data_IF_483553356589
#
_entry.id   IF_483553356589
#
_cell.length_a   1.000
_cell.length_b   1.000
_cell.length_c   1.000
_cell.angle_alpha   90.00
_cell.angle_beta   90.00
_cell.angle_gamma   90.00
#
_symmetry.space_group_name_H-M   'P 1'
#
loop_
_entity.id
_entity.type
_entity.pdbx_description
1 polymer ?
#
# COMPACT_ATOMS: atom_id res chain seq x y z
N UNK A 1 9.80 33.29 3.50
CA UNK A 1 10.28 31.78 3.54
C UNK A 1 9.73 31.07 2.46
N UNK A 2 8.60 31.84 1.94
CA UNK A 2 8.29 30.64 0.15
C UNK A 2 8.84 31.55 -0.65
N UNK A 3 9.54 32.75 -0.69
CA UNK A 3 11.13 33.20 -1.83
C UNK A 3 11.96 32.02 -1.66
N UNK A 4 12.50 32.03 -0.52
CA UNK A 4 13.85 31.19 0.15
C UNK A 4 13.52 29.12 -0.58
N UNK A 5 12.27 28.79 -0.26
CA UNK A 5 12.09 27.49 -0.66
C UNK A 5 11.68 27.57 -1.74
N UNK A 6 11.70 28.51 -2.78
CA UNK A 6 11.84 27.91 -4.26
C UNK A 6 13.28 28.38 -5.01
N UNK A 7 13.95 29.09 -4.31
CA UNK A 7 15.35 29.43 -4.73
C UNK A 7 15.97 27.95 -4.37
N UNK A 8 15.74 27.20 -3.09
CA UNK A 8 16.67 26.19 -2.91
C UNK A 8 16.16 24.78 -3.70
N UNK A 9 15.17 24.80 -4.71
CA UNK A 9 14.60 23.48 -5.37
C UNK A 9 15.88 23.31 -6.30
N UNK A 10 15.75 24.01 -7.37
CA UNK A 10 16.98 24.00 -8.53
C UNK A 10 18.11 23.17 -8.21
N UNK A 11 19.01 24.10 -6.76
CA UNK A 11 20.68 23.33 -6.31
C UNK A 11 20.26 22.17 -5.98
N UNK A 12 19.08 22.29 -5.35
CA UNK A 12 18.57 20.80 -4.36
C UNK A 12 18.86 19.43 -5.17
N UNK A 13 17.52 19.62 -6.42
CA UNK A 13 18.09 18.49 -7.46
C UNK A 13 19.04 18.25 -8.04
N UNK A 14 20.02 19.61 -8.74
CA UNK A 14 21.37 19.27 -9.40
C UNK A 14 22.15 18.50 -8.30
N UNK A 15 21.96 18.11 -6.99
CA UNK A 15 22.58 17.49 -6.13
C UNK A 15 22.50 16.36 -6.30
N UNK A 16 21.38 15.45 -6.97
CA UNK A 16 21.14 14.15 -7.17
C UNK A 16 21.77 13.66 -8.38
N UNK A 17 22.53 14.35 -8.85
CA UNK A 17 23.59 14.19 -10.01
C UNK A 17 24.72 14.38 -9.65
N UNK A 18 25.26 14.84 -8.45
CA UNK A 18 26.83 14.49 -7.94
C UNK A 18 27.54 13.74 -8.05
N UNK A 19 28.72 13.70 -8.54
CA UNK A 19 29.80 12.86 -8.50
C UNK A 19 29.96 12.20 -7.49
N UNK A 20 29.89 12.98 -5.95
CA UNK A 20 30.16 12.38 -5.03
C UNK A 20 28.81 11.57 -4.03
N UNK A 21 28.84 10.34 -4.10
CA UNK A 21 28.05 9.21 -3.59
C UNK A 21 27.43 9.82 -1.82
N UNK A 22 28.61 10.76 -1.44
CA UNK A 22 27.96 11.37 0.45
C UNK A 22 27.15 12.42 -0.32
N UNK A 23 27.63 13.42 -1.22
CA UNK A 23 26.02 14.60 -1.35
C UNK A 23 24.99 13.58 -1.86
N UNK A 24 25.27 12.77 -2.68
CA UNK A 24 23.91 12.40 -3.30
C UNK A 24 22.68 11.83 -2.48
N UNK A 25 23.53 10.83 -1.34
CA UNK A 25 23.09 10.43 0.26
C UNK A 25 22.26 11.64 0.69
N UNK A 26 23.01 12.30 1.15
CA UNK A 26 22.34 13.52 1.87
C UNK A 26 21.49 14.51 1.19
N UNK A 27 21.69 14.64 0.10
CA UNK A 27 20.38 14.83 -0.90
C UNK A 27 19.31 14.49 -0.49
N UNK A 28 19.44 12.72 -0.55
CA UNK A 28 18.11 11.75 -0.68
C UNK A 28 17.74 11.73 0.28
N UNK A 29 18.43 12.08 2.09
CA UNK A 29 18.08 12.65 3.24
C UNK A 29 17.29 13.57 3.57
N UNK A 30 18.01 15.16 2.66
CA UNK A 30 17.11 15.97 2.72
C UNK A 30 15.60 15.72 2.13
N UNK A 31 15.38 15.46 1.18
CA UNK A 31 14.01 15.19 0.34
C UNK A 31 13.30 14.24 1.14
N UNK A 32 13.84 12.91 2.07
CA UNK A 32 12.93 12.34 2.54
C UNK A 32 12.08 12.98 4.03
N UNK A 33 13.05 13.60 4.74
CA UNK A 33 12.90 15.01 5.00
C UNK A 33 11.09 15.67 5.18
N UNK A 34 11.60 16.10 3.71
CA UNK A 34 10.65 16.93 3.18
C UNK A 34 9.25 15.94 2.72
N UNK A 35 9.49 14.68 2.66
CA UNK A 35 8.70 13.31 2.67
C UNK A 35 7.84 13.04 3.35
N UNK A 36 8.29 13.10 4.55
CA UNK A 36 8.08 12.83 5.76
C UNK A 36 7.61 13.94 6.72
N UNK A 37 7.21 15.26 5.85
CA UNK A 37 6.62 15.99 6.83
C UNK A 37 4.97 15.80 6.91
N UNK A 38 4.72 16.19 8.21
CA UNK A 38 2.85 15.78 8.86
C UNK A 38 2.11 16.09 7.95
N UNK A 39 1.57 15.70 7.07
CA UNK A 39 0.23 15.73 6.59
C UNK A 39 1.19 15.96 4.99
N UNK A 40 2.11 15.79 4.50
CA UNK A 40 2.44 15.35 3.10
C UNK A 40 2.47 16.68 2.25
N UNK A 41 1.82 17.49 2.88
CA UNK A 41 1.56 19.22 1.82
C UNK A 41 2.94 19.68 1.55
N UNK A 42 4.13 19.38 1.77
CA UNK A 42 5.47 20.11 1.59
C UNK A 42 5.68 19.85 0.34
N UNK A 43 5.78 18.56 0.14
CA UNK A 43 6.64 17.59 -1.19
C UNK A 43 5.81 17.99 -2.23
N UNK A 44 4.70 17.77 -2.30
CA UNK A 44 3.76 18.32 -3.33
C UNK A 44 3.55 19.68 -3.66
N UNK A 45 3.48 20.83 -3.28
CA UNK A 45 3.93 21.82 -3.01
C UNK A 45 4.64 22.31 -3.96
N UNK A 46 6.17 21.11 -3.30
CA UNK A 46 7.30 21.73 -4.12
C UNK A 46 8.05 21.39 -4.99
N UNK A 47 7.83 19.57 -5.16
CA UNK A 47 7.92 19.26 -6.46
C UNK A 47 6.35 19.06 -7.24
N UNK A 48 7.09 18.99 -8.72
CA UNK A 48 5.93 19.22 -9.83
C UNK A 48 6.30 16.99 -9.62
N UNK A 49 4.97 16.70 -10.59
CA UNK A 49 5.10 15.30 -10.76
C UNK A 49 6.60 14.87 -11.89
N UNK A 50 6.72 15.85 -12.73
CA UNK A 50 8.09 15.62 -13.41
C UNK A 50 9.54 15.61 -12.82
N UNK A 51 9.33 16.43 -11.57
CA UNK A 51 10.36 16.45 -10.45
C UNK A 51 10.78 15.10 -9.88
N UNK A 52 9.30 14.74 -9.73
CA UNK A 52 9.14 13.41 -9.01
C UNK A 52 9.67 12.62 -9.62
N UNK A 53 9.47 12.15 -10.97
CA UNK A 53 9.71 11.17 -11.86
C UNK A 53 10.98 11.06 -11.87
N UNK A 54 12.13 12.19 -12.32
CA UNK A 54 13.68 12.63 -12.32
C UNK A 54 13.81 11.99 -11.00
N UNK A 55 13.51 12.81 -10.01
CA UNK A 55 14.01 11.85 -8.58
C UNK A 55 13.69 10.32 -8.25
N UNK A 56 12.80 9.89 -8.77
CA UNK A 56 12.90 8.55 -9.10
C UNK A 56 13.52 8.05 -9.86
N UNK A 57 13.99 7.96 -10.87
CA UNK A 57 14.71 7.71 -11.79
C UNK A 57 16.33 7.75 -11.76
N UNK A 58 16.70 9.11 -10.93
CA UNK A 58 18.06 9.27 -10.45
C UNK A 58 17.98 8.23 -9.43
N UNK A 59 17.20 7.91 -8.48
CA UNK A 59 17.37 6.93 -7.56
C UNK A 59 17.65 5.39 -7.37
N UNK A 60 17.13 5.01 -8.84
CA UNK A 60 17.85 3.66 -9.41
C UNK A 60 18.98 3.96 -10.09
N UNK A 61 19.27 4.36 -10.55
CA UNK A 61 21.14 4.68 -10.96
C UNK A 61 21.63 4.35 -9.52
N UNK A 62 21.18 5.09 -7.73
CA UNK A 62 21.59 4.47 -7.16
C UNK A 62 21.85 3.41 -6.30
N UNK A 63 20.71 2.69 -6.70
CA UNK A 63 20.17 1.64 -5.80
C UNK A 63 21.28 0.54 -6.88
N UNK A 64 22.22 0.55 -7.85
CA UNK A 64 23.04 -0.59 -8.30
C UNK A 64 24.11 -0.72 -7.47
N UNK A 65 24.53 -1.80 -7.79
CA UNK A 65 25.85 -2.11 -6.75
C UNK A 65 26.91 -1.60 -7.34
N UNK A 66 27.58 -0.64 -7.52
CA UNK A 66 29.05 0.21 -8.02
C UNK A 66 30.01 -0.85 -7.36
N UNK A 67 30.81 -1.91 -8.14
CA UNK A 67 31.84 -2.67 -7.93
C UNK A 67 33.15 -2.03 -7.23
N UNK A 68 33.17 -0.56 -7.85
CA UNK A 68 34.01 0.63 -7.42
C UNK A 68 34.25 0.98 -6.19
N UNK A 69 32.85 0.59 -5.50
CA UNK A 69 32.97 1.26 -3.91
C UNK A 69 33.09 0.27 -3.16
N UNK A 70 33.09 -1.27 -3.70
CA UNK A 70 33.38 -2.18 -2.60
C UNK A 70 35.26 -2.38 -2.23
N UNK A 71 35.53 -2.99 -1.56
CA UNK A 71 36.83 -2.99 -1.19
C UNK A 71 37.38 -3.83 -0.22
N UNK A 72 37.80 -4.77 -0.19
CA UNK A 72 38.45 -5.58 0.79
C UNK A 72 39.53 -4.86 1.12
N UNK A 73 39.28 -4.76 2.95
CA UNK A 73 40.63 -4.49 3.98
C UNK A 73 41.31 -5.39 4.61
N UNK A 74 42.19 -5.73 4.19
CA UNK A 74 43.12 -6.93 4.68
C UNK A 74 43.47 -6.65 6.17
N UNK A 75 42.55 -7.45 7.30
CA UNK A 75 43.06 -7.16 8.96
C UNK A 75 44.16 -8.26 9.02
N UNK A 76 44.96 -8.49 8.54
CA UNK A 76 45.82 -9.80 8.46
C UNK A 76 45.27 -11.33 8.26
N UNK A 77 44.95 -12.25 9.36
CA UNK A 77 44.03 -13.53 8.41
C UNK A 77 42.73 -13.44 8.29
N UNK A 78 42.36 -12.24 8.85
CA UNK A 78 40.44 -11.50 8.25
C UNK A 78 40.66 -10.93 6.63
N UNK A 79 39.98 -11.19 6.03
CA UNK A 79 39.66 -10.16 4.85
C UNK A 79 38.34 -9.52 5.59
N UNK A 80 38.23 -8.06 5.30
CA UNK A 80 36.88 -7.87 5.63
C UNK A 80 36.44 -6.88 4.12
N UNK A 81 34.79 -6.81 4.07
CA UNK A 81 34.62 -6.70 2.53
C UNK A 81 33.90 -5.34 2.73
N UNK A 82 34.79 -3.95 2.92
CA UNK A 82 33.71 -2.80 2.62
C UNK A 82 32.78 -2.05 2.04
N UNK A 83 31.35 -2.12 1.38
CA UNK A 83 30.69 -1.56 0.56
C UNK A 83 30.39 0.20 1.23
N UNK A 84 31.13 0.51 0.16
CA UNK A 84 30.85 2.24 0.66
C UNK A 84 29.87 2.87 0.08
N UNK A 85 29.14 1.86 -1.01
CA UNK A 85 27.90 2.65 -1.28
C UNK A 85 26.84 2.09 -1.07
N UNK A 86 26.75 1.03 0.44
CA UNK A 86 25.49 0.36 0.97
C UNK A 86 24.94 1.66 1.65
N UNK A 87 25.21 2.55 2.28
CA UNK A 87 24.43 4.00 2.93
C UNK A 87 23.68 4.55 1.38
N UNK A 88 24.39 5.01 0.82
CA UNK A 88 23.33 5.37 -0.21
C UNK A 88 22.49 4.83 -0.95
N UNK A 89 22.68 3.12 -1.03
CA UNK A 89 21.39 2.29 -1.60
C UNK A 89 20.33 2.35 -0.19
N UNK A 90 20.34 2.34 0.58
CA UNK A 90 19.60 2.25 2.00
C UNK A 90 18.56 3.72 1.97
N UNK A 91 19.68 4.36 1.93
CA UNK A 91 18.93 5.92 1.83
C UNK A 91 18.07 6.00 0.27
N UNK A 92 18.44 5.87 -0.80
CA UNK A 92 17.06 5.38 -1.85
C UNK A 92 16.16 4.66 -1.49
N UNK A 93 16.20 3.51 -1.10
CA UNK A 93 14.89 2.45 -0.71
C UNK A 93 14.22 3.29 0.51
N UNK A 94 14.66 3.80 1.39
CA UNK A 94 14.07 4.68 2.71
C UNK A 94 13.24 6.22 1.75
N UNK A 95 14.02 6.88 1.13
CA UNK A 95 13.41 7.87 0.38
C UNK A 95 12.46 7.48 -0.80
N UNK A 96 12.49 6.46 -1.44
CA UNK A 96 11.13 6.12 -1.83
C UNK A 96 9.99 5.74 -1.28
N UNK A 97 10.51 4.94 -0.15
CA UNK A 97 8.71 4.14 0.50
C UNK A 97 8.54 5.85 1.52
N UNK A 98 9.19 6.93 1.65
CA UNK A 98 8.72 8.03 2.20
C UNK A 98 8.05 8.71 1.00
N UNK A 99 8.41 8.50 0.01
CA UNK A 99 7.69 9.40 -1.71
C UNK A 99 6.60 8.37 -1.34
N UNK A 100 6.71 7.28 -1.61
CA UNK A 100 5.20 6.49 -1.96
C UNK A 100 4.27 6.83 -0.33
N UNK A 101 4.66 6.77 0.67
CA UNK A 101 3.78 7.49 1.77
C UNK A 101 2.80 8.56 1.65
N UNK A 102 3.98 9.47 1.58
CA UNK A 102 3.62 10.94 1.21
C UNK A 102 1.99 11.04 0.02
N UNK A 103 2.67 10.38 -1.11
CA UNK A 103 1.94 10.53 -2.38
C UNK A 103 0.34 9.47 -2.31
N UNK A 104 0.79 8.68 -1.40
CA UNK A 104 -0.16 7.81 -1.20
C UNK A 104 -1.70 7.92 0.06
N UNK A 105 -1.12 9.15 0.53
CA UNK A 105 -2.36 9.59 1.92
C UNK A 105 -3.59 10.45 1.86
N UNK A 106 -4.43 9.31 2.12
CA UNK A 106 -6.10 9.79 1.48
C UNK A 106 -6.79 11.44 1.49
N UNK A 107 -5.63 11.72 2.46
CA UNK A 107 -6.15 13.51 2.30
C UNK A 107 -6.21 14.01 1.12
N UNK A 108 -5.20 13.80 -0.12
CA UNK A 108 -5.43 14.28 -0.92
C UNK A 108 -5.71 13.72 -1.93
N UNK A 109 -6.29 12.10 -2.28
CA UNK A 109 -7.32 11.94 -3.38
C UNK A 109 -8.75 12.33 -3.34
N UNK A 110 -8.91 12.83 -2.03
CA UNK A 110 -10.70 13.36 -2.04
C UNK A 110 -10.37 14.83 -2.83
N UNK A 111 -10.01 15.43 -3.05
CA UNK A 111 -9.34 16.80 -4.02
C UNK A 111 -9.39 17.32 -5.53
N UNK A 112 -9.06 15.57 -5.90
CA UNK A 112 -7.99 15.42 -7.32
C UNK A 112 -7.41 15.73 -7.67
N UNK A 113 -6.57 16.73 -6.90
CA UNK A 113 -5.52 17.61 -7.42
C UNK A 113 -4.26 17.19 -7.29
N UNK A 114 -4.22 15.68 -6.92
CA UNK A 114 -3.06 14.90 -7.75
C UNK A 114 -3.00 13.43 -7.77
N UNK A 115 -1.34 13.42 -8.90
CA UNK A 115 -1.59 11.78 -9.24
C UNK A 115 -0.51 11.16 -8.49
N UNK A 116 -1.08 10.08 -8.02
CA UNK A 116 -0.49 9.14 -7.64
C UNK A 116 1.09 8.64 -7.76
N UNK A 117 1.87 8.23 -7.07
CA UNK A 117 3.20 7.92 -7.58
C UNK A 117 3.63 6.95 -8.55
N UNK A 118 2.78 5.76 -8.52
CA UNK A 118 2.86 4.88 -9.13
C UNK A 118 2.37 5.13 -10.94
N UNK A 119 1.69 6.25 -11.25
CA UNK A 119 1.07 7.20 -12.23
C UNK A 119 1.81 7.82 -12.61
N UNK A 120 3.00 8.77 -12.16
CA UNK A 120 4.08 9.32 -12.21
C UNK A 120 5.16 8.54 -12.37
N UNK A 121 5.25 7.64 -12.73
CA UNK A 121 7.02 6.56 -12.41
C UNK A 121 6.27 5.50 -13.14
N UNK A 122 7.09 4.98 -14.21
CA UNK A 122 7.02 4.11 -15.16
C UNK A 122 6.82 2.73 -14.21
N UNK A 123 5.99 1.63 -14.46
CA UNK A 123 5.65 0.30 -14.20
C UNK A 123 7.36 -0.48 -13.98
N UNK A 124 7.85 -0.61 -14.73
CA UNK A 124 9.15 -0.83 -15.20
C UNK A 124 10.11 -0.57 -14.45
N UNK A 125 10.28 1.06 -13.94
CA UNK A 125 10.78 1.11 -12.29
C UNK A 125 10.79 0.75 -11.52
N UNK A 126 9.54 0.28 -10.68
CA UNK A 126 9.33 -0.50 -9.59
C UNK A 126 9.31 -2.01 -9.86
N UNK A 127 9.12 -2.57 -10.95
CA UNK A 127 9.90 -4.07 -11.15
C UNK A 127 11.21 -3.94 -11.06
N UNK A 128 11.96 -2.95 -11.42
CA UNK A 128 12.98 -3.35 -11.26
C UNK A 128 14.11 -3.06 -9.94
N UNK A 129 13.19 -2.18 -9.13
CA UNK A 129 13.42 -1.71 -8.26
C UNK A 129 13.33 -2.58 -6.86
N UNK A 130 12.07 -3.73 -7.18
CA UNK A 130 11.88 -4.64 -6.35
C UNK A 130 12.76 -5.79 -6.67
N UNK A 131 13.09 -5.77 -7.89
CA UNK A 131 14.12 -7.00 -7.99
C UNK A 131 15.32 -6.81 -7.66
N UNK A 132 15.52 -5.37 -7.53
CA UNK A 132 17.15 -5.13 -7.06
C UNK A 132 16.79 -5.40 -5.79
N UNK A 133 15.95 -4.57 -5.55
CA UNK A 133 15.29 -5.07 -3.82
C UNK A 133 15.32 -6.40 -2.70
N UNK A 134 15.22 -7.20 -3.48
CA UNK A 134 15.33 -8.49 -3.52
C UNK A 134 16.60 -9.49 -3.83
N UNK A 135 17.09 -9.19 -4.99
CA UNK A 135 18.64 -9.52 -5.05
C UNK A 135 19.68 -8.92 -4.25
N UNK A 136 19.30 -7.65 -4.01
CA UNK A 136 20.88 -7.24 -3.00
C UNK A 136 21.20 -7.85 -1.94
N UNK A 137 20.00 -8.70 -1.10
CA UNK A 137 20.20 -9.18 0.18
C UNK A 137 20.74 -10.43 0.19
N UNK A 138 20.86 -10.83 -1.41
CA UNK A 138 21.36 -12.14 -1.62
C UNK A 138 23.14 -12.59 -2.45
N UNK A 139 23.63 -11.79 -2.00
CA UNK A 139 24.85 -12.24 -2.80
C UNK A 139 25.32 -13.68 -3.19
N UNK A 140 25.22 -14.06 -4.31
CA UNK A 140 25.42 -15.85 -4.87
C UNK A 140 26.74 -16.64 -4.65
N UNK A 141 27.88 -15.09 -4.10
CA UNK A 141 29.26 -16.00 -3.93
C UNK A 141 29.66 -16.06 -2.65
N UNK A 142 29.34 -15.85 -1.74
CA UNK A 142 29.66 -15.63 -0.11
C UNK A 142 28.74 -16.93 0.42
N UNK A 143 29.18 -18.08 0.19
CA UNK A 143 29.02 -19.23 1.15
C UNK A 143 29.11 -19.47 2.39
N UNK A 144 29.34 -18.02 3.04
CA UNK A 144 28.72 -17.61 4.60
C UNK A 144 28.02 -15.93 3.96
N UNK A 145 26.97 -16.78 4.32
CA UNK A 145 26.45 -15.34 4.89
C UNK A 145 26.97 -14.54 6.35
N UNK A 146 27.75 -13.78 5.93
CA UNK A 146 28.10 -13.03 6.92
C UNK A 146 27.02 -12.54 8.26
N UNK A 147 26.21 -12.17 9.30
CA UNK A 147 25.61 -11.79 10.00
C UNK A 147 25.42 -10.35 9.40
N UNK A 148 26.32 -9.57 9.17
CA UNK A 148 26.50 -8.28 8.44
C UNK A 148 25.78 -7.75 6.72
N UNK A 149 25.25 -8.68 6.22
CA UNK A 149 24.97 -8.63 5.29
C UNK A 149 23.64 -7.86 5.57
N UNK A 150 23.30 -6.70 5.20
CA UNK A 150 22.45 -5.58 5.66
C UNK A 150 20.84 -6.20 5.14
N UNK A 151 20.14 -6.74 5.79
CA UNK A 151 19.02 -7.26 5.94
C UNK A 151 17.73 -5.97 5.22
N UNK A 152 18.52 -4.72 5.72
CA UNK A 152 17.27 -3.46 6.01
C UNK A 152 16.94 -3.40 4.25
N UNK A 153 17.68 -3.14 3.21
CA UNK A 153 16.98 -3.56 1.71
C UNK A 153 16.13 -4.27 1.36
N UNK A 154 16.26 -5.52 1.43
CA UNK A 154 14.80 -6.16 1.84
C UNK A 154 13.63 -5.91 2.48
N UNK A 155 13.74 -5.63 3.55
CA UNK A 155 12.76 -4.96 4.37
C UNK A 155 12.30 -3.83 3.85
N UNK A 156 12.95 -3.10 3.44
CA UNK A 156 12.22 -1.68 2.78
C UNK A 156 11.64 -1.93 1.54
N UNK A 157 12.31 -3.24 0.98
CA UNK A 157 11.60 -3.27 -0.35
C UNK A 157 10.05 -4.15 0.02
N UNK A 158 10.10 -4.64 0.74
CA UNK A 158 8.69 -5.54 1.63
C UNK A 158 7.63 -3.98 1.78
N UNK A 159 8.60 -3.21 2.42
CA UNK A 159 7.78 -2.24 3.22
C UNK A 159 7.04 -1.45 1.68
N UNK A 160 7.85 -1.10 0.99
CA UNK A 160 7.19 -0.44 -0.68
C UNK A 160 6.62 -1.69 -1.19
N UNK A 161 6.44 -2.28 -1.11
CA UNK A 161 6.05 -3.60 -1.87
C UNK A 161 4.31 -3.56 -1.03
N UNK A 162 3.98 -3.20 0.18
CA UNK A 162 3.30 -3.58 1.12
C UNK A 162 2.45 -2.27 0.70
N UNK A 163 3.27 -1.43 0.39
CA UNK A 163 2.73 0.62 0.32
C UNK A 163 2.13 0.19 -0.86
N UNK A 164 2.72 0.14 -2.03
CA UNK A 164 1.92 -0.19 -3.04
C UNK A 164 0.85 -1.00 -3.01
N UNK A 165 0.53 -2.60 -2.63
CA UNK A 165 0.20 -3.36 -2.15
C UNK A 165 -1.44 -2.67 -1.21
N UNK A 166 -1.40 -1.93 -0.75
CA UNK A 166 -2.56 -1.19 0.38
C UNK A 166 -3.40 -0.47 -1.18
N UNK A 167 -4.88 -0.60 -0.75
CA UNK A 167 -5.88 -0.61 -1.24
C UNK A 167 -6.12 0.99 -1.22
N UNK A 168 -6.44 1.35 -2.62
CA UNK A 168 -6.82 2.77 -2.45
C UNK A 168 -8.41 3.00 -1.95
N UNK A 169 -8.82 2.20 -1.14
CA UNK A 169 -10.34 2.04 -0.64
C UNK A 169 -10.07 2.28 0.85
N UNK A 170 -9.06 2.29 1.18
CA UNK A 170 -9.64 2.98 2.97
C UNK A 170 -10.08 4.19 3.17
N UNK A 171 -9.60 5.12 2.10
CA UNK A 171 -10.60 6.32 1.83
C UNK A 171 -12.16 5.95 1.15
N UNK A 172 -12.78 5.39 0.61
CA UNK A 172 -13.82 4.85 0.00
C UNK A 172 -14.69 4.35 1.23
N UNK A 173 -14.29 3.33 2.01
CA UNK A 173 -15.35 3.06 2.60
C UNK A 173 -16.22 3.87 3.81
N UNK A 174 -14.87 4.65 3.95
CA UNK A 174 -15.02 5.97 4.87
C UNK A 174 -16.59 6.66 4.49
N UNK A 175 -16.13 7.34 2.90
CA UNK A 175 -16.64 7.91 2.23
C UNK A 175 -18.07 7.37 1.98
N UNK A 176 -18.42 6.64 1.90
CA UNK A 176 -19.29 5.33 1.28
C UNK A 176 -20.41 5.09 2.64
N UNK A 177 -19.32 4.65 4.05
CA UNK A 177 -20.48 4.94 4.95
C UNK A 177 -20.63 6.46 5.65
N UNK A 178 -19.71 7.22 5.47
CA UNK A 178 -20.67 9.07 5.56
C UNK A 178 -21.71 9.44 4.52
N UNK A 179 -21.79 8.78 2.65
CA UNK A 179 -22.94 9.30 2.17
C UNK A 179 -23.66 8.39 2.54
N UNK A 180 -23.71 7.26 3.04
CA UNK A 180 -25.34 6.63 3.58
C UNK A 180 -25.92 7.41 4.72
N UNK A 181 -24.87 8.04 5.74
CA UNK A 181 -25.34 8.42 7.12
C UNK A 181 -25.89 9.67 6.28
N UNK A 182 -25.39 10.56 5.56
CA UNK A 182 -26.03 11.36 4.81
C UNK A 182 -27.27 11.46 4.24
N UNK A 183 -27.29 10.57 3.44
CA UNK A 183 -28.76 10.21 2.36
C UNK A 183 -29.64 9.45 3.54
N UNK A 184 -29.25 8.65 4.62
CA UNK A 184 -30.47 8.31 5.98
C UNK A 184 -30.67 9.73 6.51
N UNK A 185 -29.69 10.66 7.06
CA UNK A 185 -30.49 12.18 7.34
C UNK A 185 -31.48 13.06 6.78
N UNK A 186 -31.08 12.42 4.93
CA UNK A 186 -32.04 13.48 4.09
C UNK A 186 -33.12 12.93 4.33
N UNK A 187 -33.55 11.16 4.00
CA UNK A 187 -34.36 10.99 4.19
C UNK A 187 -35.34 10.65 4.99
N UNK A 188 -34.88 10.68 6.62
CA UNK A 188 -35.63 11.34 7.41
C UNK A 188 -35.66 12.94 8.11
N UNK A 189 -35.01 13.44 7.51
CA UNK A 189 -35.40 15.14 7.31
C UNK A 189 -37.23 15.46 6.01
N UNK A 190 -36.97 14.87 5.29
CA UNK A 190 -38.53 15.05 4.70
C UNK A 190 -39.24 13.84 4.99
N UNK A 191 -39.16 13.05 5.53
CA UNK A 191 -39.90 12.12 6.39
C UNK A 191 -40.93 13.24 7.55
N UNK A 192 -40.13 13.96 8.03
CA UNK A 192 -40.34 15.13 9.11
C UNK A 192 -41.29 16.42 8.59
N UNK A 193 -41.06 16.58 7.79
CA UNK A 193 -41.34 17.99 7.04
C UNK A 193 -43.16 17.12 6.52
N UNK A 194 -42.91 15.86 5.82
CA UNK A 194 -44.22 15.52 6.00
C UNK A 194 -45.05 14.99 6.92
N UNK A 195 -44.69 15.18 8.02
CA UNK A 195 -45.46 14.64 9.54
C UNK A 195 -45.82 15.69 9.80
N UNK A 196 -45.01 16.87 9.73
CA UNK A 196 -45.15 18.16 10.34
C UNK A 196 -46.42 19.10 9.63
N UNK A 197 -46.43 19.15 7.98
CA UNK A 197 -47.73 18.82 7.27
C UNK A 197 -49.11 18.51 7.55
N UNK A 198 -49.04 17.01 7.85
CA UNK A 198 -50.16 16.35 7.93
C UNK A 198 -50.50 16.60 9.39
N UNK A 199 -49.95 17.26 10.13
CA UNK A 199 -50.62 17.78 11.49
C UNK A 199 -51.13 18.86 12.48
N UNK A 200 -51.30 19.66 11.15
CA UNK A 200 -52.00 20.92 10.96
C UNK A 200 -53.32 20.69 11.06
N UNK A 201 -53.80 19.76 11.13
CA UNK A 201 -55.33 19.42 10.92
C UNK A 201 -56.48 19.28 11.76
N UNK A 202 -56.69 20.27 13.31
CA UNK A 202 -57.59 20.51 13.80
C UNK A 202 -57.61 21.65 14.65
N UNK A 203 -58.55 22.39 13.68
CA UNK A 203 -59.48 23.30 14.61
C UNK A 203 -60.33 24.51 13.74
N UNK A 204 -61.81 24.22 14.05
CA UNK A 204 -62.77 24.84 13.93
C UNK A 204 -62.98 25.24 12.59
N UNK A 205 -64.29 25.30 12.36
CA UNK A 205 -65.87 25.32 11.46
C UNK A 205 -65.81 27.11 11.99
N UNK A 206 -66.15 27.72 10.83
CA UNK A 206 -67.43 28.71 10.53
C UNK A 206 -67.34 29.65 9.64
N UNK A 207 -68.20 29.35 8.65
CA UNK A 207 -68.87 30.18 7.64
C UNK A 207 -67.97 31.37 7.00
N UNK A 208 -68.92 30.94 5.47
CA UNK A 208 -69.33 31.62 4.69
C UNK A 208 -68.86 33.35 4.39
N UNK A 209 -68.71 33.47 3.14
CA UNK A 209 -69.53 34.23 2.24
C UNK A 209 -68.61 35.01 1.07
N UNK A 210 -68.65 34.61 -0.05
CA UNK A 210 -68.63 35.12 -1.21
C UNK A 210 -67.46 36.30 -1.52
N UNK A 211 -67.00 35.90 -2.89
CA UNK A 211 -66.85 36.56 -3.86
C UNK A 211 -66.17 36.08 -5.19
N UNK A 212 -66.48 35.88 -6.74
CA UNK A 212 -65.22 35.54 -7.33
C UNK A 212 -64.74 36.54 -8.25
N UNK A 213 -63.41 36.71 -8.09
CA UNK A 213 -62.86 37.64 -8.71
C UNK A 213 -61.32 37.08 -8.81
N UNK A 214 -60.73 37.22 -10.81
CA UNK A 214 -59.77 37.21 -10.60
C UNK A 214 -58.57 36.55 -10.66
N UNK A 215 -57.83 36.21 -11.63
CA UNK A 215 -56.41 36.45 -11.66
C UNK A 215 -56.12 34.76 -11.36
N UNK A 216 -56.27 33.63 -12.13
CA UNK A 216 -55.34 32.95 -12.24
C UNK A 216 -54.49 32.87 -13.59
N UNK A 217 -53.33 33.08 -13.48
CA UNK A 217 -52.49 33.18 -14.29
C UNK A 217 -50.95 34.18 -13.92
N UNK A 218 -49.86 33.17 -13.35
CA UNK A 218 -48.48 33.82 -13.21
C UNK A 218 -47.92 33.21 -11.98
N UNK A 219 -47.83 31.91 -11.42
CA UNK A 219 -47.05 31.21 -10.49
C UNK A 219 -47.19 29.37 -10.69
N UNK A 220 -45.77 29.27 -11.72
CA UNK A 220 -45.41 28.12 -12.29
C UNK A 220 -44.62 28.22 -12.78
N UNK A 221 -42.91 29.09 -12.41
CA UNK A 221 -42.17 28.50 -13.59
C UNK A 221 -40.93 28.84 -12.76
N UNK A 222 -40.58 28.45 -11.46
CA UNK A 222 -39.09 28.23 -10.58
C UNK A 222 -39.30 27.30 -10.26
N UNK A 223 -39.72 25.50 -11.05
CA UNK A 223 -39.10 24.46 -10.34
C UNK A 223 -38.47 23.87 -11.24
N UNK A 224 -37.97 24.74 -12.55
CA UNK A 224 -36.68 23.97 -13.11
C UNK A 224 -35.23 24.11 -13.42
N UNK A 225 -34.76 24.69 -12.53
CA UNK A 225 -33.50 25.19 -11.93
C UNK A 225 -32.93 24.18 -11.31
N UNK A 226 -33.24 23.12 -10.38
CA UNK A 226 -32.71 21.94 -9.91
C UNK A 226 -32.32 20.63 -10.44
N UNK A 227 -32.89 20.78 -11.46
CA UNK A 227 -32.51 19.33 -12.40
C UNK A 227 -31.52 19.61 -13.59
N UNK A 228 -30.41 20.90 -14.11
CA UNK A 228 -29.49 20.99 -14.50
C UNK A 228 -28.30 20.80 -13.07
N UNK A 229 -28.20 21.50 -12.07
CA UNK A 229 -27.18 21.36 -11.41
C UNK A 229 -27.21 20.00 -10.74
N UNK A 230 -28.28 18.83 -10.64
CA UNK A 230 -28.51 17.60 -10.25
C UNK A 230 -27.67 16.73 -11.67
N UNK A 231 -28.40 17.27 -12.53
CA UNK A 231 -27.62 16.19 -13.86
C UNK A 231 -25.61 16.75 -13.89
N UNK A 232 -25.37 17.75 -13.53
CA UNK A 232 -24.54 18.11 -14.14
C UNK A 232 -23.38 17.66 -12.80
N UNK A 233 -24.07 17.46 -11.61
CA UNK A 233 -23.38 16.66 -10.07
C UNK A 233 -22.86 15.24 -10.82
N UNK A 234 -24.04 14.78 -10.97
CA UNK A 234 -24.45 13.62 -11.52
C UNK A 234 -22.72 12.90 -12.64
N UNK A 235 -22.65 13.91 -13.91
CA UNK A 235 -22.15 13.81 -15.03
C UNK A 235 -20.95 13.81 -13.97
N UNK A 236 -20.25 14.56 -13.03
CA UNK A 236 -19.13 14.61 -12.42
C UNK A 236 -19.02 13.61 -12.10
N UNK A 237 -19.61 13.65 -11.16
CA UNK A 237 -19.48 11.30 -10.08
C UNK A 237 -19.22 10.64 -11.22
N UNK A 238 -19.51 10.52 -12.29
CA UNK A 238 -19.72 9.39 -13.34
C UNK A 238 -18.27 10.00 -13.78
N UNK A 239 -17.77 10.62 -14.26
CA UNK A 239 -16.91 11.19 -14.43
C UNK A 239 -15.15 10.71 -13.74
N UNK A 240 -15.54 10.99 -12.04
CA UNK A 240 -14.88 10.83 -11.55
C UNK A 240 -14.75 9.01 -11.21
N UNK A 241 -16.12 8.87 -11.19
CA UNK A 241 -15.97 6.84 -11.08
C UNK A 241 -15.50 6.05 -11.77
N UNK A 242 -15.39 7.02 -13.29
CA UNK A 242 -14.98 6.34 -14.39
C UNK A 242 -13.17 6.31 -14.64
N UNK A 243 -13.08 7.80 -13.94
CA UNK A 243 -11.12 7.66 -13.58
C UNK A 243 -10.52 6.88 -12.75
N UNK A 244 -11.99 7.03 -11.31
CA UNK A 244 -11.06 5.74 -10.33
C UNK A 244 -10.84 4.71 -11.40
N UNK A 245 -11.76 3.66 -11.93
CA UNK A 245 -12.05 2.43 -12.52
C UNK A 245 -10.51 2.29 -13.10
N UNK A 246 -10.49 3.15 -14.36
CA UNK A 246 -9.03 2.96 -15.12
C UNK A 246 -7.83 2.89 -14.20
N UNK A 247 -8.14 4.00 -12.64
CA UNK A 247 -7.19 3.62 -12.19
C UNK A 247 -6.86 2.94 -11.35
N UNK A 248 -7.93 1.57 -11.19
CA UNK A 248 -7.68 0.91 -10.41
C UNK A 248 -7.03 -0.53 -11.14
N UNK A 249 -7.87 -0.33 -12.57
CA UNK A 249 -6.82 -1.38 -13.81
C UNK A 249 -5.50 -1.55 -13.96
N UNK A 250 -5.16 0.22 -14.19
CA UNK A 250 -3.69 0.26 -14.40
C UNK A 250 -2.93 -0.40 -12.93
N UNK A 251 -3.45 -0.35 -11.71
CA UNK A 251 -2.97 -0.63 -10.37
C UNK A 251 -2.94 -2.26 -10.03
N UNK A 252 -4.06 -2.85 -10.74
CA UNK A 252 -4.05 -4.50 -10.60
C UNK A 252 -3.23 -4.75 -11.94
N UNK A 253 -3.07 -4.35 -13.22
CA UNK A 253 -2.08 -4.78 -13.83
C UNK A 253 -0.14 -4.63 -13.39
N UNK A 254 -0.08 -3.48 -12.97
CA UNK A 254 1.15 -3.11 -12.21
C UNK A 254 1.21 -4.10 -11.05
N UNK A 255 0.53 -3.90 -10.55
CA UNK A 255 0.39 -5.27 -9.30
C UNK A 255 1.08 -7.09 -9.93
N UNK A 256 0.25 -7.15 -10.84
CA UNK A 256 0.55 -8.18 -11.41
C UNK A 256 1.57 -8.44 -12.28
N UNK A 257 2.13 -7.45 -12.42
CA UNK A 257 3.62 -7.33 -13.10
C UNK A 257 4.65 -7.50 -12.34
N UNK A 258 4.02 -6.82 -10.96
CA UNK A 258 5.50 -6.90 -10.08
C UNK A 258 5.77 -8.29 -9.29
N UNK A 259 4.75 -8.83 -9.30
CA UNK A 259 4.24 -10.25 -8.79
C UNK A 259 4.90 -11.44 -9.82
N UNK A 260 4.58 -11.20 -10.65
CA UNK A 260 5.79 -11.97 -11.53
C UNK A 260 6.91 -12.27 -11.71
N UNK A 261 7.63 -10.60 -11.55
CA UNK A 261 8.74 -10.25 -11.66
C UNK A 261 9.17 -10.35 -10.18
N UNK A 262 8.73 -10.60 -9.34
CA UNK A 262 9.43 -10.47 -8.16
C UNK A 262 9.12 -12.09 -7.70
N UNK A 263 8.90 -12.85 -8.17
CA UNK A 263 8.51 -14.22 -7.88
C UNK A 263 9.76 -14.90 -7.83
N UNK A 264 10.71 -14.82 -8.37
CA UNK A 264 12.12 -15.87 -8.47
C UNK A 264 13.31 -15.24 -6.97
N UNK A 265 13.40 -13.52 -7.28
CA UNK A 265 14.23 -13.12 -6.23
C UNK A 265 13.22 -13.39 -4.98
N UNK A 266 12.42 -13.56 -4.63
CA UNK A 266 11.39 -13.34 -3.20
C UNK A 266 11.84 -15.32 -3.39
N UNK A 267 11.76 -15.94 -3.82
CA UNK A 267 12.06 -17.68 -3.56
C UNK A 267 13.53 -17.80 -3.13
N UNK A 268 13.74 -16.84 -3.60
CA UNK A 268 15.49 -17.29 -3.21
C UNK A 268 15.78 -16.99 -1.65
N UNK A 269 15.60 -15.69 -2.05
CA UNK A 269 15.21 -14.97 -0.47
C UNK A 269 14.85 -16.25 0.57
N UNK A 270 13.47 -16.26 0.19
CA UNK A 270 12.90 -17.05 1.13
C UNK A 270 13.52 -18.35 1.86
N UNK A 271 13.88 -18.78 0.51
CA UNK A 271 14.70 -20.57 0.80
C UNK A 271 15.95 -20.13 1.66
N UNK A 272 16.78 -19.07 1.91
CA UNK A 272 17.89 -18.18 2.40
C UNK A 272 17.45 -18.02 3.87
N UNK A 273 16.42 -17.59 4.39
CA UNK A 273 16.23 -17.06 5.12
C UNK A 273 15.61 -18.12 6.16
N UNK A 274 14.68 -19.54 5.49
CA UNK A 274 13.96 -20.21 6.17
C UNK A 274 15.48 -21.07 6.86
N UNK A 275 16.16 -21.54 5.59
CA UNK A 275 17.62 -22.28 5.81
C UNK A 275 18.67 -21.75 6.64
N UNK A 276 18.66 -20.40 7.43
CA UNK A 276 19.43 -20.02 7.93
C UNK A 276 18.63 -20.36 9.48
N UNK A 277 17.57 -19.91 9.48
CA UNK A 277 16.51 -19.99 10.89
C UNK A 277 16.62 -22.06 10.88
N UNK A 278 16.58 -22.39 10.16
CA UNK A 278 16.64 -24.04 10.57
C UNK A 278 18.28 -24.18 10.93
N UNK A 279 18.93 -23.90 10.89
CA UNK A 279 20.49 -23.70 11.14
C UNK A 279 20.92 -23.09 12.47
N UNK A 280 20.08 -22.06 12.94
CA UNK A 280 20.19 -21.78 14.04
C UNK A 280 19.26 -22.23 15.38
N UNK A 281 18.99 -23.65 15.10
CA UNK A 281 18.02 -24.40 15.74
C UNK A 281 16.68 -24.33 15.92
N UNK A 282 16.13 -23.91 15.18
CA UNK A 282 14.74 -23.72 14.73
C UNK A 282 13.67 -23.07 15.77
N UNK A 283 12.34 -22.66 15.46
CA UNK A 283 11.67 -22.15 16.14
C UNK A 283 11.87 -22.34 17.28
N UNK A 284 12.04 -23.60 17.53
CA UNK A 284 11.56 -24.07 19.11
C UNK A 284 12.23 -23.31 20.28
N UNK A 285 13.12 -22.06 20.29
CA UNK A 285 14.06 -20.76 20.74
C UNK A 285 12.94 -19.53 20.54
N UNK A 286 12.38 -19.24 19.83
CA UNK A 286 11.69 -17.85 19.03
C UNK A 286 10.26 -18.40 20.21
N UNK A 287 9.79 -19.39 20.69
CA UNK A 287 8.90 -19.56 21.72
C UNK A 287 9.12 -19.00 22.79
N UNK A 288 10.60 -19.24 23.58
CA UNK A 288 10.90 -18.99 24.34
C UNK A 288 11.45 -17.97 24.97
N UNK A 289 12.34 -16.75 24.09
CA UNK A 289 12.86 -15.61 23.94
C UNK A 289 11.76 -14.55 24.49
N UNK A 290 10.49 -15.19 25.08
CA UNK A 290 9.61 -14.04 25.97
C UNK A 290 10.02 -14.06 27.52
N UNK A 291 11.02 -14.97 27.63
CA UNK A 291 11.65 -15.10 29.10
C UNK A 291 13.30 -14.85 29.14
N UNK A 292 13.61 -13.92 29.28
CA UNK A 292 14.72 -13.02 30.22
C UNK A 292 16.19 -13.91 30.65
N UNK A 293 16.72 -14.66 29.94
CA UNK A 293 17.59 -15.53 30.85
C UNK A 293 18.75 -14.41 29.56
N UNK A 294 19.81 -13.86 30.33
CA UNK A 294 21.02 -13.01 29.62
C UNK A 294 22.06 -14.12 29.47
N UNK A 295 22.23 -14.47 28.46
CA UNK A 295 23.43 -15.05 27.86
C UNK A 295 24.01 -15.32 26.60
N UNK A 296 23.79 -14.03 25.67
CA UNK A 296 23.88 -14.58 23.98
C UNK A 296 23.28 -13.30 23.09
N UNK A 297 23.61 -11.95 23.55
CA UNK A 297 23.20 -10.66 23.19
C UNK A 297 23.15 -10.57 21.75
N UNK A 298 24.51 -11.08 21.29
CA UNK A 298 24.52 -10.58 19.90
C UNK A 298 24.02 -11.75 18.57
N UNK A 299 23.95 -12.80 18.44
CA UNK A 299 22.99 -13.74 17.67
C UNK A 299 21.88 -13.51 17.86
N UNK A 300 21.09 -12.89 19.10
CA UNK A 300 19.76 -12.89 19.15
C UNK A 300 19.16 -11.57 17.88
N UNK A 301 19.93 -10.57 17.84
CA UNK A 301 19.57 -9.98 17.17
C UNK A 301 19.60 -9.96 15.38
N UNK A 302 20.06 -10.52 15.26
CA UNK A 302 20.43 -11.15 13.71
C UNK A 302 19.17 -11.76 13.53
N UNK A 303 18.98 -13.18 14.48
CA UNK A 303 17.74 -13.89 14.53
C UNK A 303 16.42 -13.29 14.27
N UNK A 304 16.48 -12.07 15.30
CA UNK A 304 15.37 -11.57 15.60
C UNK A 304 14.96 -10.34 13.86
N UNK A 305 16.11 -9.51 13.74
CA UNK A 305 15.54 -8.75 12.19
C UNK A 305 15.37 -9.65 10.94
N UNK A 306 16.09 -11.24 11.28
CA UNK A 306 15.25 -12.41 10.06
C UNK A 306 14.15 -12.71 10.25
N UNK A 307 13.36 -12.51 11.21
CA UNK A 307 11.92 -12.92 11.64
C UNK A 307 11.47 -11.79 11.25
N UNK A 308 11.30 -10.80 11.34
CA UNK A 308 11.11 -9.28 11.12
C UNK A 308 10.70 -9.36 9.80
N UNK A 309 12.11 -9.56 8.82
CA UNK A 309 11.59 -9.52 7.06
C UNK A 309 11.15 -10.59 6.85
N UNK A 310 11.18 -11.71 7.60
CA UNK A 310 9.94 -12.74 6.85
C UNK A 310 8.46 -11.88 7.20
N UNK A 311 7.96 -11.70 8.25
CA UNK A 311 6.91 -11.23 8.82
C UNK A 311 6.67 -9.84 7.77
N UNK A 312 7.84 -9.16 7.49
CA UNK A 312 7.40 -7.83 6.20
C UNK A 312 6.79 -8.54 5.36
N UNK A 313 8.13 -9.76 4.70
CA UNK A 313 7.16 -9.80 3.31
C UNK A 313 5.99 -10.76 3.27
N UNK A 314 5.94 -11.55 4.12
CA UNK A 314 4.55 -12.60 4.78
C UNK A 314 3.40 -11.30 4.41
N UNK A 315 3.99 -10.40 5.45
CA UNK A 315 2.23 -9.44 5.30
C UNK A 315 2.52 -8.14 4.23
N UNK A 316 3.71 -8.09 3.52
CA UNK A 316 3.33 -7.67 1.75
C UNK A 316 2.71 -8.53 1.01
N UNK A 317 3.39 -10.24 1.10
CA UNK A 317 2.26 -10.94 0.29
C UNK A 317 0.70 -11.05 0.38
N UNK A 318 0.47 -10.83 1.66
CA UNK A 318 -0.96 -11.32 1.89
C UNK A 318 -2.05 -9.55 1.47
N UNK A 319 -0.84 -8.88 2.17
CA UNK A 319 -1.86 -7.21 1.40
C UNK A 319 -1.66 -7.20 -0.15
N UNK A 320 -1.11 -8.55 -0.67
CA UNK A 320 -0.97 -8.21 -2.25
C UNK A 320 -2.02 -8.81 -2.68
N UNK A 321 -2.01 -10.33 -2.30
CA UNK A 321 -2.61 -11.72 -2.77
C UNK A 321 -4.34 -11.04 -2.11
N UNK A 322 -4.65 -9.89 -1.10
CA UNK A 322 -5.91 -9.11 -1.02
C UNK A 322 -6.27 -8.22 -1.58
N UNK A 323 -4.94 -7.64 -2.54
CA UNK A 323 -5.40 -6.47 -3.30
C UNK A 323 -5.49 -7.44 -4.81
N UNK A 324 -5.27 -8.06 -5.05
CA UNK A 324 -5.96 -9.19 -6.15
C UNK A 324 -7.16 -9.65 -5.95
N UNK A 325 -7.61 -10.48 -5.10
CA UNK A 325 -8.96 -10.59 -4.84
C UNK A 325 -9.51 -9.94 -4.26
N UNK A 326 -9.08 -8.89 -4.17
CA UNK A 326 -10.55 -7.93 -3.42
C UNK A 326 -11.97 -7.62 -4.74
N UNK A 327 -12.99 -7.68 -4.98
CA UNK A 327 -14.15 -7.81 -5.66
C UNK A 327 -14.09 -6.72 -6.73
N UNK A 328 -12.82 -6.32 -7.70
CA UNK A 328 -13.69 -5.23 -8.24
C UNK A 328 -14.75 -5.58 -9.05
N UNK A 329 -15.34 -4.62 -9.30
CA UNK A 329 -16.81 -4.55 -10.29
C UNK A 329 -16.69 -5.14 -11.53
N UNK A 330 -15.77 -5.91 -12.29
CA UNK A 330 -14.38 -6.17 -13.28
C UNK A 330 -14.80 -7.89 -13.34
N UNK A 331 -15.38 -7.99 -14.70
CA UNK A 331 -14.83 -9.74 -15.05
C UNK A 331 -14.59 -10.13 -13.93
N UNK A 332 -15.76 -11.59 -14.26
CA UNK A 332 -15.85 -12.85 -13.34
C UNK A 332 -14.46 -13.89 -13.76
N UNK A 333 -14.33 -13.87 -14.73
CA UNK A 333 -12.90 -14.20 -16.02
C UNK A 333 -11.61 -13.59 -15.30
N UNK A 334 -11.57 -12.38 -14.56
CA UNK A 334 -10.14 -12.59 -13.67
C UNK A 334 -9.80 -12.94 -12.27
N UNK A 335 -11.35 -13.68 -12.01
CA UNK A 335 -10.77 -14.18 -10.44
C UNK A 335 -9.99 -15.06 -10.07
N UNK A 336 -8.71 -14.69 -9.47
CA UNK A 336 -7.58 -16.12 -9.36
C UNK A 336 -8.16 -16.62 -7.79
N UNK A 337 -8.09 -17.19 -7.57
CA UNK A 337 -8.72 -18.01 -6.36
C UNK A 337 -7.24 -17.59 -5.58
N UNK A 338 -8.12 -17.52 -4.17
CA UNK A 338 -7.19 -16.86 -3.23
C UNK A 338 -6.04 -17.98 -2.82
N UNK A 339 -4.72 -17.16 -2.53
CA UNK A 339 -3.52 -18.09 -2.01
C UNK A 339 -4.53 -18.52 -0.44
N UNK A 340 -5.06 -18.37 0.45
CA UNK A 340 -5.78 -18.68 1.29
C UNK A 340 -6.91 -19.19 1.81
N UNK A 341 -7.46 -19.60 0.82
CA UNK A 341 -8.55 -20.12 0.92
C UNK A 341 -8.39 -22.05 0.82
N UNK A 342 -8.40 -22.22 2.28
CA UNK A 342 -8.46 -23.70 2.45
C UNK A 342 -9.80 -24.11 2.03
N UNK A 343 -9.32 -25.21 0.59
CA UNK A 343 -10.59 -26.07 0.30
C UNK A 343 -10.42 -27.07 1.27
N UNK A 344 -11.54 -26.85 2.07
CA UNK A 344 -12.02 -28.25 2.90
C UNK A 344 -13.62 -28.50 2.10
N UNK A 345 -13.67 -28.46 1.18
CA UNK A 345 -15.13 -29.18 0.65
C UNK A 345 -14.55 -30.22 -0.44
N UNK A 346 -14.62 -31.19 -0.36
CA UNK A 346 -14.47 -32.72 -1.49
C UNK A 346 -15.49 -32.45 -2.28
N UNK A 347 -16.00 -31.03 -2.99
CA UNK A 347 -16.86 -31.10 -3.94
C UNK A 347 -16.28 -30.32 -5.21
N UNK A 348 -16.18 -30.46 -6.50
CA UNK A 348 -15.73 -29.43 -7.27
C UNK A 348 -13.93 -30.19 -7.89
N UNK A 349 -13.63 -31.87 -7.76
CA UNK A 349 -12.53 -32.42 -8.42
C UNK A 349 -12.68 -32.00 -10.32
N UNK A 350 -14.15 -32.19 -10.53
CA UNK A 350 -13.95 -32.07 -12.27
C UNK A 350 -13.89 -30.80 -12.89
N UNK A 351 -14.53 -29.88 -11.87
CA UNK A 351 -14.48 -28.79 -12.62
C UNK A 351 -13.23 -27.62 -12.70
N UNK A 352 -12.57 -27.77 -12.09
CA UNK A 352 -10.56 -27.75 -12.24
C UNK A 352 -10.02 -27.99 -13.12
N UNK A 353 -10.18 -29.65 -14.08
CA UNK A 353 -10.11 -30.26 -14.86
C UNK A 353 -9.76 -29.38 -16.69
N UNK A 354 -11.42 -28.92 -16.46
CA UNK A 354 -12.13 -28.03 -17.65
C UNK A 354 -11.49 -27.03 -18.10
N UNK A 355 -10.92 -26.47 -16.81
CA UNK A 355 -10.24 -25.11 -17.10
C UNK A 355 -8.38 -25.07 -17.02
N UNK A 356 -7.75 -26.00 -17.15
CA UNK A 356 -6.36 -26.22 -17.70
C UNK A 356 -6.40 -26.23 -19.01
N UNK A 357 -7.18 -26.63 -19.96
CA UNK A 357 -6.82 -26.51 -21.23
C UNK A 357 -7.48 -25.11 -22.15
N UNK A 358 -7.45 -24.29 -21.52
CA UNK A 358 -7.66 -22.92 -21.77
C UNK A 358 -6.36 -21.99 -21.40
N UNK A 359 -5.34 -21.83 -22.40
CA UNK A 359 -4.39 -21.80 -22.31
C UNK A 359 -4.26 -19.90 -21.67
N UNK A 360 -3.58 -20.29 -20.14
CA UNK A 360 -3.53 -18.89 -19.64
C UNK A 360 -2.79 -19.15 -18.34
N UNK A 361 -1.75 -19.92 -18.95
CA UNK A 361 -1.07 -20.48 -17.59
C UNK A 361 -0.09 -19.79 -16.45
N UNK A 362 0.34 -18.44 -16.95
CA UNK A 362 1.55 -17.60 -15.78
C UNK A 362 0.39 -17.45 -14.29
N UNK A 363 -0.70 -16.98 -14.37
CA UNK A 363 -1.31 -16.46 -12.77
C UNK A 363 -0.91 -17.72 -12.00
N UNK A 364 -1.31 -18.93 -12.20
CA UNK A 364 -1.27 -20.02 -11.39
C UNK A 364 0.40 -20.22 -10.41
N UNK A 365 1.14 -19.70 -11.55
CA UNK A 365 2.74 -20.40 -11.22
C UNK A 365 3.40 -19.64 -10.17
N UNK A 366 3.44 -18.36 -9.44
CA UNK A 366 4.21 -17.19 -7.72
C UNK A 366 2.91 -18.02 -6.69
N UNK A 367 1.58 -18.65 -7.02
CA UNK A 367 0.41 -18.17 -6.04
C UNK A 367 1.15 -19.98 -5.59
N UNK A 368 1.23 -21.11 -6.50
CA UNK A 368 1.52 -22.35 -6.39
C UNK A 368 2.90 -22.84 -5.92
N UNK A 369 4.04 -21.95 -6.50
CA UNK A 369 5.28 -22.00 -5.78
C UNK A 369 5.06 -21.53 -4.22
N UNK A 370 4.90 -20.46 -4.24
CA UNK A 370 4.56 -19.86 -2.77
C UNK A 370 4.00 -21.17 -2.06
N UNK A 371 2.60 -21.95 -2.38
CA UNK A 371 1.82 -22.64 -1.35
C UNK A 371 3.15 -24.04 -1.04
N UNK A 372 3.75 -24.23 -2.13
CA UNK A 372 4.65 -25.11 -2.30
C UNK A 372 5.78 -24.97 -1.64
N UNK A 373 6.24 -23.85 -1.47
CA UNK A 373 7.48 -23.25 -0.03
C UNK A 373 7.00 -23.03 1.14
N UNK A 374 5.70 -22.26 0.70
CA UNK A 374 5.30 -21.74 2.02
C UNK A 374 4.71 -22.97 2.89
N UNK A 375 3.75 -23.46 2.60
CA UNK A 375 2.82 -24.42 2.96
C UNK A 375 3.69 -25.84 3.38
N UNK A 376 4.61 -25.65 2.93
CA UNK A 376 5.76 -27.08 3.18
C UNK A 376 6.04 -26.82 4.05
N UNK A 377 6.84 -25.52 4.62
CA UNK A 377 7.41 -24.62 5.50
C UNK A 377 6.95 -24.94 6.62
N UNK A 378 7.03 -25.69 8.55
CA UNK A 378 6.60 -25.55 9.53
C UNK A 378 7.39 -23.95 9.88
N UNK A 379 8.39 -23.83 9.44
CA UNK A 379 8.29 -21.97 10.01
C UNK A 379 7.18 -21.21 9.52
N UNK A 380 7.46 -21.06 8.42
CA UNK A 380 6.36 -20.39 7.67
C UNK A 380 4.89 -20.50 8.03
N UNK A 381 3.91 -21.90 8.26
CA UNK A 381 2.89 -21.83 9.11
C UNK A 381 3.02 -21.07 10.54
N UNK A 382 3.76 -21.20 11.24
CA UNK A 382 4.12 -21.09 12.62
C UNK A 382 4.19 -18.93 12.63
N UNK A 383 5.04 -18.27 12.10
CA UNK A 383 4.69 -17.23 11.54
C UNK A 383 3.27 -16.73 11.57
N UNK A 384 3.22 -17.83 10.22
CA UNK A 384 2.18 -17.25 9.38
C UNK A 384 0.95 -17.05 10.46
N UNK A 385 0.48 -18.59 11.42
CA UNK A 385 -0.68 -18.14 12.71
C UNK A 385 -0.30 -16.97 13.93
N UNK A 386 1.18 -16.43 14.14
CA UNK A 386 1.23 -15.50 14.90
C UNK A 386 0.70 -14.15 14.10
N UNK A 387 0.62 -14.59 12.90
CA UNK A 387 -0.32 -12.89 12.24
C UNK A 387 -1.39 -13.43 11.91
N UNK A 388 -2.02 -13.87 12.33
CA UNK A 388 -3.24 -14.22 12.55
C UNK A 388 -3.88 -14.03 13.90
N UNK A 389 -2.87 -14.38 14.44
CA UNK A 389 -3.83 -13.91 16.07
C UNK A 389 -3.33 -12.47 15.96
N UNK A 390 -2.41 -11.89 15.74
CA UNK A 390 -2.22 -10.42 16.11
C UNK A 390 -2.94 -9.61 15.47
N UNK A 391 -3.31 -9.96 14.26
CA UNK A 391 -4.42 -9.25 13.31
C UNK A 391 -5.87 -9.51 13.34
N UNK A 392 -6.33 -10.50 14.43
CA UNK A 392 -7.77 -10.69 15.06
C UNK A 392 -7.50 -9.48 16.64
N UNK A 393 -6.68 -9.47 16.74
CA UNK A 393 -6.17 -8.74 18.26
C UNK A 393 -6.57 -7.25 17.99
N UNK A 394 -5.56 -6.68 16.76
CA UNK A 394 -5.64 -5.13 16.53
C UNK A 394 -7.29 -4.68 15.66
N UNK A 395 -7.80 -5.48 14.92
CA UNK A 395 -9.03 -5.21 14.04
C UNK A 395 -10.40 -5.38 15.70
N UNK A 396 -9.86 -6.52 17.00
CA UNK A 396 -10.54 -6.29 18.02
C UNK A 396 -10.74 -5.13 18.92
N UNK A 397 -9.66 -4.49 19.07
CA UNK A 397 -9.06 -3.00 19.89
C UNK A 397 -9.79 -1.91 19.18
N UNK A 398 -9.80 -2.19 17.75
CA UNK A 398 -9.98 -0.91 16.88
C UNK A 398 -12.03 -0.66 17.34
N UNK A 399 -12.71 -1.80 16.95
CA UNK A 399 -13.84 -1.95 17.32
C UNK A 399 -14.53 -1.90 18.81
N UNK A 400 -13.61 -1.96 19.72
CA UNK A 400 -13.96 -2.21 20.80
C UNK A 400 -13.58 -0.52 21.37
N UNK A 401 -12.77 0.23 21.03
CA UNK A 401 -12.95 1.67 21.54
C UNK A 401 -13.38 2.62 21.53
N UNK A 402 -14.95 2.02 20.73
CA UNK A 402 -16.15 2.99 19.71
C UNK A 402 -17.30 3.28 21.72
N UNK A 403 -17.40 2.49 22.30
CA UNK A 403 -18.81 2.44 22.96
C UNK A 403 -18.42 2.91 24.87
N UNK A 404 -16.35 2.88 24.99
CA UNK A 404 -16.52 3.76 26.62
C UNK A 404 -16.11 5.60 26.53
N UNK A 405 -16.37 6.09 24.85
CA UNK A 405 -16.67 7.43 24.94
C UNK A 405 -18.13 8.26 24.77
N UNK A 406 -19.01 6.90 24.89
CA UNK A 406 -20.25 7.22 25.12
C UNK A 406 -20.92 7.33 25.98
N UNK A 407 -20.18 7.10 27.35
CA UNK A 407 -20.15 6.93 28.78
C UNK A 407 -19.45 8.13 30.04
N UNK A 408 -18.81 9.26 29.24
CA UNK A 408 -18.24 10.05 29.76
C UNK A 408 -18.86 11.63 28.94
#
# INVERSE_FOLDING_TARGET
MKLVIREAKSPLLSLQTDPDILIRRECAVTIQAIANEPGGNLLRRWFTDEDLNAIVHTLLQDIDVKEHLIRQVDLGPFKHTVDEGLPSRKASFSLLLSLLRACSSSSYQSRGVYTPLEQVVSPACFIELFVKGFTLGGGEKSSSLSPSTSLDIPLLAADILQQIALPVYAGEVCERRRGKEEEKKGIQGERKEEEEEQGGGLYSSDCLTSSPGNSREGRCMKENRGGEEEEEEWRRRRKIRRRQERRYLDKSELLFRISEAIASPLEVLLTRLLTFLEKQGGLSSLSSFSSGGGGGRGDSLACDRQVDLLRSIVRAMYTFDSALHQPSHLDARMRIPSFFSSSSSSVGREEEEHRREGGGGGSFEWQEMLRRQLLHSPLFRQAWKGLEGEGKEKIRGEAGGGEERKAR
#
